data_IF_708227219199
#
_entry.id   IF_708227219199
#
_cell.length_a   1.000
_cell.length_b   1.000
_cell.length_c   1.000
_cell.angle_alpha   90.00
_cell.angle_beta   90.00
_cell.angle_gamma   90.00
#
_symmetry.space_group_name_H-M   'P 1'
#
loop_
_entity.id
_entity.type
_entity.pdbx_description
1 polymer ?
#
# COMPACT_ATOMS: atom_id res chain seq x y z
N UNK A 1 -8.17 -22.67 15.35
CA UNK A 1 -7.85 -21.99 14.04
C UNK A 1 -7.08 -22.17 13.10
N UNK A 2 -7.75 -22.54 11.94
CA UNK A 2 -7.16 -22.96 10.95
C UNK A 2 -6.13 -22.55 10.33
N UNK A 3 -4.73 -22.24 10.23
CA UNK A 3 -3.54 -21.86 9.80
C UNK A 3 -3.79 -21.21 8.66
N UNK A 4 -4.36 -20.03 8.13
CA UNK A 4 -4.68 -19.85 6.81
C UNK A 4 -3.26 -19.22 6.32
N UNK A 5 -3.17 -19.83 5.32
CA UNK A 5 -1.43 -19.26 4.28
C UNK A 5 -1.61 -18.21 3.91
N UNK A 6 -0.44 -17.73 4.67
CA UNK A 6 -0.05 -15.96 4.57
C UNK A 6 0.18 -15.91 2.95
N UNK A 7 0.46 -14.35 2.60
CA UNK A 7 0.87 -13.76 1.12
C UNK A 7 1.76 -13.26 1.80
N UNK A 8 3.21 -14.15 2.03
CA UNK A 8 4.30 -13.08 2.64
C UNK A 8 4.40 -11.97 1.55
N UNK A 9 4.85 -10.71 2.01
CA UNK A 9 5.21 -9.35 0.88
C UNK A 9 6.46 -9.58 0.41
N UNK A 10 7.48 -10.09 1.19
CA UNK A 10 8.95 -10.09 0.83
C UNK A 10 9.67 -9.08 1.22
N UNK A 11 9.19 -8.31 1.93
CA UNK A 11 9.45 -6.65 2.42
C UNK A 11 10.31 -6.93 3.53
N UNK A 12 11.44 -6.62 4.26
CA UNK A 12 11.96 -7.05 5.16
C UNK A 12 11.32 -6.62 6.28
N UNK A 13 11.15 -6.97 7.24
CA UNK A 13 10.25 -6.40 8.70
C UNK A 13 8.65 -6.69 8.38
N UNK A 14 8.29 -6.15 7.46
CA UNK A 14 6.77 -5.49 6.78
C UNK A 14 6.13 -7.15 7.87
N UNK A 15 6.13 -8.40 7.08
CA UNK A 15 5.77 -9.77 7.27
C UNK A 15 4.79 -9.67 9.17
N UNK A 16 6.46 -9.02 9.83
CA UNK A 16 6.40 -9.52 11.17
C UNK A 16 5.01 -8.55 11.75
N UNK A 17 5.27 -7.03 11.01
CA UNK A 17 4.14 -6.49 11.46
C UNK A 17 2.66 -6.81 11.01
N UNK A 18 2.60 -7.66 10.41
CA UNK A 18 1.70 -8.40 9.19
C UNK A 18 1.19 -10.08 9.71
N UNK A 19 2.16 -10.41 11.12
CA UNK A 19 1.66 -11.82 11.69
C UNK A 19 1.60 -12.35 10.34
N UNK A 20 2.49 -12.65 9.66
CA UNK A 20 3.10 -13.59 8.63
C UNK A 20 3.20 -13.00 6.78
N UNK A 21 2.52 -11.87 7.00
CA UNK A 21 1.86 -11.44 5.82
C UNK A 21 0.08 -11.12 5.41
N UNK A 22 0.41 -10.70 4.40
CA UNK A 22 -1.58 -10.57 3.99
C UNK A 22 -2.40 -11.70 3.83
N UNK A 23 -3.62 -11.80 4.69
CA UNK A 23 -4.49 -12.30 3.85
C UNK A 23 -4.82 -12.84 2.55
N UNK A 24 -4.75 -13.74 2.13
CA UNK A 24 -5.29 -14.17 0.75
C UNK A 24 -6.77 -13.21 -0.08
N UNK A 25 -6.82 -12.98 -1.08
CA UNK A 25 -7.54 -12.33 -1.63
C UNK A 25 -8.38 -11.08 -0.60
N UNK A 26 -7.35 -10.77 -0.45
CA UNK A 26 -7.38 -9.06 0.25
C UNK A 26 -7.52 -7.79 -0.42
N UNK A 27 -7.94 -7.00 0.03
CA UNK A 27 -7.27 -5.21 -0.27
C UNK A 27 -6.56 -5.04 0.37
N UNK A 28 -5.28 -4.67 0.38
CA UNK A 28 -4.30 -3.89 1.01
C UNK A 28 -4.43 -2.29 0.90
N UNK A 29 -4.34 -1.69 1.39
CA UNK A 29 -4.23 -0.16 1.52
C UNK A 29 -2.84 0.37 1.98
N UNK A 30 -2.19 1.19 0.95
CA UNK A 30 -0.76 2.03 1.75
C UNK A 30 -1.24 3.55 1.15
N UNK A 31 -1.45 3.91 2.13
CA UNK A 31 -1.56 5.55 2.28
C UNK A 31 -0.78 6.09 2.57
N UNK A 32 -0.12 7.58 1.56
CA UNK A 32 1.21 8.27 2.38
C UNK A 32 1.29 10.09 1.94
N UNK A 33 1.90 10.46 2.02
CA UNK A 33 2.45 11.60 1.14
C UNK A 33 3.42 11.36 0.07
N UNK A 34 3.01 12.38 -0.99
CA UNK A 34 4.46 12.13 -1.89
C UNK A 34 5.85 11.88 -1.45
N UNK A 35 6.64 10.60 -2.26
CA UNK A 35 7.74 10.53 -1.98
C UNK A 35 8.11 9.77 -0.66
N UNK A 36 7.10 9.34 -0.01
CA UNK A 36 7.20 8.01 1.19
C UNK A 36 7.28 6.71 0.24
N UNK A 37 6.96 6.31 -0.68
CA UNK A 37 7.58 5.16 -1.20
C UNK A 37 6.64 4.11 -1.50
N UNK A 38 5.08 4.83 -1.28
CA UNK A 38 3.99 3.73 -1.98
C UNK A 38 4.04 3.47 -2.56
N UNK A 39 4.43 3.85 -4.16
CA UNK A 39 4.34 3.15 -5.48
C UNK A 39 5.74 1.78 -4.87
N UNK A 40 6.75 2.32 -4.65
CA UNK A 40 8.20 1.24 -4.14
C UNK A 40 7.63 -0.25 -4.03
N UNK A 41 6.55 0.71 -2.38
CA UNK A 41 6.22 -0.67 -1.46
C UNK A 41 5.58 -1.88 -2.63
N UNK A 42 4.58 -1.36 -3.27
CA UNK A 42 3.60 -2.14 -4.19
C UNK A 42 4.57 -2.37 -5.47
N UNK A 43 5.63 -2.25 -6.00
CA UNK A 43 6.53 -2.38 -6.97
C UNK A 43 7.65 -3.50 -6.24
N UNK A 44 8.02 -3.82 -4.97
CA UNK A 44 8.61 -4.25 -4.66
C UNK A 44 7.79 -5.54 -3.89
N UNK A 45 7.02 -5.60 -3.49
CA UNK A 45 5.53 -6.49 -3.75
C UNK A 45 5.68 -7.58 -4.55
N UNK A 46 4.88 -6.84 -5.43
CA UNK A 46 4.79 -7.56 -6.80
C UNK A 46 6.38 -8.48 -7.69
N UNK A 47 7.37 -7.59 -7.35
CA UNK A 47 8.80 -8.12 -8.11
C UNK A 47 9.04 -9.26 -7.02
N UNK A 48 8.88 -9.22 -5.65
CA UNK A 48 9.15 -10.76 -4.97
C UNK A 48 7.92 -11.85 -4.82
N UNK A 49 6.86 -11.43 -5.46
CA UNK A 49 6.12 -12.34 -5.81
C UNK A 49 6.48 -13.16 -6.98
N UNK A 50 6.58 -12.24 -7.94
CA UNK A 50 7.27 -13.16 -8.87
C UNK A 50 8.43 -13.94 -8.79
N UNK A 51 9.56 -13.20 -8.39
CA UNK A 51 10.26 -14.29 -7.93
C UNK A 51 9.79 -15.47 -7.13
N UNK A 52 9.45 -15.44 -6.80
CA UNK A 52 8.18 -16.87 -5.65
C UNK A 52 7.93 -17.55 -7.08
N UNK A 53 7.49 -17.16 -8.14
CA UNK A 53 7.05 -17.61 -8.79
C UNK A 53 5.37 -17.73 -9.03
N UNK A 54 5.49 -16.65 -8.45
CA UNK A 54 3.31 -15.69 -8.03
C UNK A 54 2.89 -14.88 -8.74
N UNK A 55 2.92 -14.67 -10.39
CA UNK A 55 2.52 -14.02 -11.36
C UNK A 55 1.61 -12.28 -10.62
N UNK A 56 2.19 -11.40 -11.05
CA UNK A 56 1.69 -9.67 -10.40
C UNK A 56 1.74 -9.32 -11.57
N UNK A 57 0.18 -8.17 -11.81
CA UNK A 57 -0.01 -7.17 -12.07
C UNK A 57 0.04 -5.84 -11.83
N UNK A 58 0.93 -4.88 -12.39
CA UNK A 58 0.87 -3.57 -12.19
C UNK A 58 0.12 -2.30 -13.24
N UNK A 59 -1.32 -1.95 -12.51
CA UNK A 59 -2.25 -1.59 -12.84
C UNK A 59 -1.61 0.07 -12.47
N UNK A 60 -1.58 0.83 -13.65
CA UNK A 60 -1.01 2.01 -13.57
C UNK A 60 -2.17 3.22 -13.86
N UNK A 61 -2.60 4.39 -13.47
CA UNK A 61 -3.03 5.41 -13.89
C UNK A 61 -2.57 6.69 -14.48
N UNK A 62 -1.16 7.05 -14.37
CA UNK A 62 -0.63 7.92 -14.08
C UNK A 62 0.80 8.17 -15.10
N UNK A 63 1.64 6.97 -14.61
CA UNK A 63 2.67 6.25 -15.17
C UNK A 63 2.83 5.58 -16.74
N UNK A 64 3.82 6.35 -17.47
CA UNK A 64 4.05 5.15 -18.61
C UNK A 64 4.54 3.99 -17.72
N UNK A 65 4.69 2.95 -18.56
CA UNK A 65 5.42 1.36 -17.97
C UNK A 65 6.75 1.55 -18.03
N UNK A 66 7.41 2.40 -19.43
CA UNK A 66 8.88 2.61 -18.78
C UNK A 66 8.77 3.60 -17.44
N UNK A 67 8.66 3.83 -16.92
CA UNK A 67 8.87 4.53 -15.62
C UNK A 67 9.19 3.74 -14.46
N UNK A 68 8.13 2.95 -14.17
CA UNK A 68 8.28 1.75 -13.52
C UNK A 68 9.33 0.51 -14.01
N UNK A 69 10.18 0.64 -15.26
CA UNK A 69 11.12 -0.50 -15.43
C UNK A 69 11.93 0.04 -15.23
N UNK A 70 12.57 1.48 -15.51
CA UNK A 70 13.88 2.48 -14.98
C UNK A 70 13.97 2.31 -13.41
N UNK A 71 12.44 2.57 -12.63
CA UNK A 71 12.54 2.79 -11.42
C UNK A 71 13.00 1.39 -10.54
N UNK A 72 12.46 0.91 -10.94
CA UNK A 72 12.76 -0.97 -10.98
C UNK A 72 14.10 -1.41 -10.87
N UNK A 73 14.82 -0.86 -11.78
CA UNK A 73 16.38 -1.09 -12.28
C UNK A 73 17.14 -0.27 -11.03
N UNK A 74 16.60 0.76 -10.85
CA UNK A 74 17.21 1.23 -9.53
C UNK A 74 17.40 0.51 -8.33
N UNK A 75 16.65 -0.66 -8.34
CA UNK A 75 16.92 -1.06 -7.30
C UNK A 75 17.04 -2.81 -7.33
N UNK A 76 17.85 -2.84 -8.40
CA UNK A 76 18.30 -4.09 -8.98
C UNK A 76 17.17 -4.83 -9.41
N UNK A 77 15.82 -4.40 -9.86
CA UNK A 77 14.74 -5.21 -10.02
C UNK A 77 13.97 -5.32 -11.43
N UNK A 78 14.90 -6.79 -12.32
CA UNK A 78 14.75 -6.72 -13.92
C UNK A 78 13.07 -7.11 -13.93
N UNK A 79 12.71 -6.19 -13.59
CA UNK A 79 10.56 -6.26 -14.31
C UNK A 79 10.99 -6.09 -15.87
N UNK A 80 11.96 -6.38 -16.78
CA UNK A 80 11.45 -6.84 -17.96
C UNK A 80 11.95 -8.16 -18.20
N UNK A 81 12.96 -8.51 -17.06
CA UNK A 81 13.18 -10.26 -17.51
C UNK A 81 12.20 -11.08 -17.00
N UNK A 82 11.28 -10.26 -15.41
CA UNK A 82 10.00 -11.14 -15.11
C UNK A 82 8.97 -10.71 -16.47
N UNK A 83 8.67 -9.88 -17.04
CA UNK A 83 7.18 -9.68 -18.02
C UNK A 83 7.97 -10.52 -19.39
N UNK A 84 9.08 -10.82 -19.78
CA UNK A 84 9.59 -12.02 -20.39
C UNK A 84 9.21 -13.30 -20.25
N UNK A 85 9.10 -13.90 -19.13
CA UNK A 85 8.87 -14.69 -17.79
C UNK A 85 7.73 -14.96 -17.85
N UNK A 86 6.44 -13.84 -18.26
CA UNK A 86 5.12 -13.44 -18.10
C UNK A 86 4.88 -13.77 -16.65
N UNK A 87 5.64 -13.26 -15.56
CA UNK A 87 5.15 -13.35 -14.16
C UNK A 87 5.38 -11.88 -13.51
N UNK A 88 5.36 -10.87 -14.98
CA UNK A 88 4.69 -9.30 -14.40
C UNK A 88 4.33 -8.97 -15.77
N UNK A 89 3.51 -7.92 -15.46
CA UNK A 89 3.13 -7.32 -16.92
C UNK A 89 2.77 -5.71 -15.91
N UNK A 90 3.02 -4.49 -16.57
CA UNK A 90 2.34 -3.63 -16.35
C UNK A 90 1.17 -2.77 -16.99
N UNK A 91 0.26 -2.70 -17.01
CA UNK A 91 -0.77 -1.69 -17.57
C UNK A 91 -0.62 -0.49 -17.15
N UNK A 92 -1.10 0.26 -18.07
CA UNK A 92 -1.27 1.53 -18.22
C UNK A 92 -2.90 1.80 -18.77
N UNK A 93 -3.87 2.44 -17.83
CA UNK A 93 -5.21 2.58 -18.48
C UNK A 93 -5.84 4.14 -17.58
N UNK A 94 -6.82 4.11 -17.42
CA UNK A 94 -7.71 4.80 -17.04
C UNK A 94 -8.66 4.26 -16.12
N UNK A 95 -8.94 5.14 -15.03
CA UNK A 95 -9.85 4.60 -13.94
C UNK A 95 -11.02 4.40 -14.73
N UNK A 96 -12.14 4.66 -15.54
CA UNK A 96 -13.27 4.87 -16.19
C UNK A 96 -12.98 3.71 -17.21
N UNK A 97 -12.09 3.45 -18.32
CA UNK A 97 -11.59 2.01 -19.19
C UNK A 97 -11.82 0.89 -18.42
N UNK A 98 -10.67 0.87 -17.14
CA UNK A 98 -10.77 -0.18 -16.09
C UNK A 98 -12.05 -0.61 -15.21
N UNK A 99 -13.12 0.02 -14.90
CA UNK A 99 -14.39 0.25 -14.81
C UNK A 99 -14.93 -0.75 -15.82
N UNK A 100 -14.85 0.33 -16.76
CA UNK A 100 -15.97 -0.68 -17.95
C UNK A 100 -15.60 -2.12 -18.32
N UNK A 101 -13.98 -2.62 -18.14
CA UNK A 101 -13.36 -3.44 -18.76
C UNK A 101 -13.72 -4.76 -17.85
N UNK A 102 -14.12 -4.58 -16.31
CA UNK A 102 -14.36 -5.04 -15.45
C UNK A 102 -15.70 -5.60 -15.44
N UNK A 103 -17.08 -4.51 -15.95
CA UNK A 103 -18.08 -4.70 -15.48
C UNK A 103 -18.77 -5.57 -16.94
N UNK A 104 -17.62 -5.99 -18.11
CA UNK A 104 -17.66 -6.77 -19.03
C UNK A 104 -17.56 -8.16 -18.50
N UNK A 105 -18.14 -9.25 -19.17
CA UNK A 105 -17.31 -10.87 -18.81
C UNK A 105 -16.77 -11.00 -20.07
N UNK A 106 -15.20 -11.19 -19.93
CA UNK A 106 -13.93 -11.55 -20.52
C UNK A 106 -13.78 -10.19 -21.08
N UNK A 107 -13.39 -9.17 -19.84
CA UNK A 107 -12.76 -7.83 -20.08
C UNK A 107 -11.66 -8.11 -20.38
N UNK A 108 -10.31 -7.01 -20.90
CA UNK A 108 -9.03 -7.47 -21.60
C UNK A 108 -8.07 -7.62 -19.91
N UNK A 109 -8.28 -6.70 -18.59
CA UNK A 109 -7.98 -7.03 -17.63
C UNK A 109 -8.12 -8.53 -17.00
N UNK A 110 -9.50 -8.84 -17.29
CA UNK A 110 -10.18 -10.40 -16.70
C UNK A 110 -9.14 -11.53 -17.96
N UNK A 111 -9.19 -10.96 -19.00
CA UNK A 111 -8.50 -11.84 -20.00
C UNK A 111 -7.33 -12.54 -19.36
N UNK A 112 -6.11 -11.07 -19.90
CA UNK A 112 -4.82 -11.09 -19.03
C UNK A 112 -4.74 -11.78 -17.44
N UNK A 113 -5.23 -11.82 -16.52
CA UNK A 113 -5.48 -11.94 -15.17
C UNK A 113 -5.41 -13.72 -15.66
N UNK A 114 -6.31 -14.24 -16.44
CA UNK A 114 -6.63 -15.46 -16.35
C UNK A 114 -5.40 -16.11 -17.43
N UNK A 115 -5.13 -15.86 -18.24
CA UNK A 115 -3.58 -16.04 -19.15
C UNK A 115 -2.30 -16.49 -18.33
N UNK A 116 -2.06 -15.09 -17.75
CA UNK A 116 -0.93 -15.33 -16.79
C UNK A 116 -1.23 -15.89 -15.56
N UNK A 117 -2.08 -16.40 -15.49
CA UNK A 117 -2.38 -16.94 -14.08
C UNK A 117 -2.09 -15.75 -12.46
N UNK A 118 -2.79 -14.71 -13.02
CA UNK A 118 -1.93 -13.24 -12.03
C UNK A 118 -2.81 -13.92 -10.54
N UNK A 119 -1.88 -13.58 -9.44
CA UNK A 119 -2.50 -13.75 -8.46
C UNK A 119 -2.57 -12.36 -7.05
N UNK A 120 -1.42 -11.56 -8.16
CA UNK A 120 -1.03 -10.36 -7.43
C UNK A 120 -1.68 -8.67 -8.46
N UNK A 121 -1.87 -7.77 -7.71
CA UNK A 121 -1.99 -7.21 -8.92
C UNK A 121 -1.69 -5.58 -7.45
N UNK A 122 -0.57 -4.87 -8.07
CA UNK A 122 -1.11 -3.40 -7.62
C UNK A 122 -1.41 -2.44 -8.37
N UNK A 123 -2.42 -1.65 -7.75
CA UNK A 123 -3.38 -0.21 -8.45
C UNK A 123 -2.63 0.86 -8.02
N UNK A 124 -1.87 1.69 -8.98
CA UNK A 124 -0.82 2.63 -8.24
C UNK A 124 -1.60 3.77 -9.41
N UNK A 125 -2.42 5.12 -8.99
CA UNK A 125 -3.31 4.82 -7.55
C UNK A 125 -4.63 5.00 -7.54
N UNK A 126 -5.01 4.06 -6.33
CA UNK A 126 -6.64 4.52 -6.18
C UNK A 126 -6.96 6.01 -6.28
N UNK A 127 -6.34 6.88 -5.78
CA UNK A 127 -6.69 8.63 -5.99
C UNK A 127 -7.18 8.83 -7.18
N UNK A 128 -6.85 8.50 -8.45
CA UNK A 128 -7.39 8.78 -9.56
C UNK A 128 -8.99 8.55 -9.71
N UNK A 129 -9.49 7.62 -9.05
CA UNK A 129 -10.92 7.10 -8.81
C UNK A 129 -11.63 8.53 -7.90
N UNK A 130 -10.97 9.10 -7.19
CA UNK A 130 -11.82 10.32 -6.49
C UNK A 130 -12.41 11.26 -7.42
N UNK A 131 -11.49 11.34 -8.54
CA UNK A 131 -12.23 12.49 -9.35
C UNK A 131 -13.74 11.94 -10.64
N UNK A 132 -13.99 10.51 -10.49
CA UNK A 132 -14.95 10.03 -11.21
C UNK A 132 -16.46 10.22 -10.18
N UNK A 133 -16.48 10.66 -9.13
CA UNK A 133 -17.95 10.88 -8.22
C UNK A 133 -17.38 12.16 -7.22
N UNK A 134 -18.39 13.00 -7.40
CA UNK A 134 -18.72 13.88 -6.46
C UNK A 134 -19.28 13.82 -5.30
N UNK A 135 -19.93 12.57 -5.23
CA UNK A 135 -20.40 12.31 -3.94
C UNK A 135 -19.81 11.05 -3.59
N UNK A 136 -19.58 11.69 -2.42
CA UNK A 136 -18.82 10.03 -1.14
C UNK A 136 -19.46 8.70 -1.40
N UNK A 137 -20.87 9.04 -1.17
CA UNK A 137 -21.75 7.24 -1.51
C UNK A 137 -21.43 6.88 -2.71
N UNK A 138 -21.84 7.56 -3.86
CA UNK A 138 -21.42 6.89 -5.04
C UNK A 138 -19.89 6.53 -5.58
N UNK A 139 -18.78 7.23 -4.94
CA UNK A 139 -17.65 7.12 -4.82
C UNK A 139 -17.27 5.92 -4.49
N UNK A 140 -17.78 5.84 -3.30
CA UNK A 140 -17.91 3.98 -2.14
C UNK A 140 -18.22 3.33 -3.25
N UNK A 141 -19.69 3.13 -3.20
CA UNK A 141 -20.17 2.04 -4.04
C UNK A 141 -19.68 1.28 -5.58
N UNK A 142 -18.31 2.66 -6.24
CA UNK A 142 -17.92 1.96 -7.20
C UNK A 142 -16.95 1.62 -6.81
N UNK A 143 -16.28 1.74 -5.80
CA UNK A 143 -14.83 1.91 -5.48
C UNK A 143 -15.44 -0.08 -4.62
N UNK A 144 -16.53 -0.33 -3.87
CA UNK A 144 -16.53 -1.62 -3.50
C UNK A 144 -17.30 -2.45 -4.52
N UNK A 145 -17.74 -2.24 -6.00
CA UNK A 145 -17.96 -2.93 -6.86
C UNK A 145 -16.73 -3.24 -7.23
N UNK A 146 -15.86 -2.29 -7.74
CA UNK A 146 -14.73 -2.56 -8.32
C UNK A 146 -13.40 -3.69 -7.72
N UNK A 147 -13.50 -3.00 -6.32
CA UNK A 147 -12.30 -4.24 -5.68
C UNK A 147 -13.09 -5.28 -5.29
N UNK A 148 -14.46 -5.65 -5.30
CA UNK A 148 -15.43 -6.90 -5.18
C UNK A 148 -15.11 -7.89 -6.58
N UNK A 149 -15.10 -7.26 -7.41
CA UNK A 149 -14.80 -7.77 -8.92
C UNK A 149 -13.35 -8.43 -9.35
N UNK A 150 -12.40 -7.77 -8.76
CA UNK A 150 -11.15 -7.91 -8.52
C UNK A 150 -10.67 -8.77 -7.65
N UNK A 151 -11.55 -8.69 -6.41
CA UNK A 151 -11.20 -10.51 -5.57
C UNK A 151 -12.25 -11.76 -5.81
N UNK A 152 -12.90 -11.31 -6.63
CA UNK A 152 -13.48 -12.52 -7.30
C UNK A 152 -12.58 -13.19 -8.51
N UNK A 153 -11.54 -12.67 -8.92
CA UNK A 153 -10.45 -12.87 -9.97
C UNK A 153 -9.25 -13.68 -8.92
N UNK A 154 -9.89 -14.31 -7.62
CA UNK A 154 -8.48 -14.78 -6.58
C UNK A 154 -7.70 -13.92 -6.41
N UNK A 155 -7.30 -12.30 -6.62
CA UNK A 155 -6.42 -11.15 -6.71
C UNK A 155 -6.36 -11.20 -4.91
N UNK A 156 -4.82 -11.13 -4.51
CA UNK A 156 -4.46 -9.98 -3.63
C UNK A 156 -3.86 -8.99 -3.80
N UNK A 157 -4.91 -7.85 -3.58
CA UNK A 157 -4.28 -6.26 -4.23
C UNK A 157 -3.72 -5.39 -2.82
N UNK A 158 -2.98 -4.79 -3.53
CA UNK A 158 -2.09 -3.50 -2.89
C UNK A 158 -2.82 -2.39 -3.44
N UNK A 159 -3.30 -1.34 -3.08
CA UNK A 159 -3.70 -0.40 -3.52
C UNK A 159 -3.13 0.88 -2.85
N UNK A 160 -2.38 1.94 -3.60
CA UNK A 160 -1.69 3.34 -3.26
C UNK A 160 -2.88 4.03 -3.24
N UNK A 161 -2.77 4.73 -2.36
CA UNK A 161 -3.81 6.34 -2.10
C UNK A 161 -2.49 7.52 -2.03
N UNK A 162 -2.74 8.65 -2.45
CA UNK A 162 -1.81 9.73 -1.58
C UNK A 162 -2.86 10.86 -1.06
N UNK A 163 -1.72 10.75 0.49
CA UNK A 163 -2.11 11.68 1.32
C UNK A 163 -2.14 13.11 1.23
N UNK A 164 -2.50 14.09 1.33
CA UNK A 164 -2.47 15.44 1.08
C UNK A 164 -2.01 15.68 1.71
N UNK A 165 -1.88 15.29 3.43
CA UNK A 165 -0.67 15.80 4.30
C UNK A 165 0.31 15.61 4.64
N UNK A 166 1.61 16.53 4.41
CA UNK A 166 3.36 15.97 4.58
C UNK A 166 2.97 15.37 6.18
N UNK A 167 2.63 16.30 6.94
CA UNK A 167 3.30 16.09 8.42
C UNK A 167 1.97 16.12 9.01
N UNK A 168 1.54 15.26 10.08
CA UNK A 168 1.19 15.30 11.08
C UNK A 168 -0.46 15.74 11.40
N UNK A 169 -0.89 16.48 10.50
CA UNK A 169 -2.50 17.06 10.75
C UNK A 169 -3.50 16.64 9.62
N UNK A 170 -4.74 15.88 10.45
CA UNK A 170 -5.57 16.02 9.20
C UNK A 170 -6.28 14.26 9.37
N UNK A 171 -7.08 14.06 10.41
CA UNK A 171 -8.18 12.60 9.88
C UNK A 171 -9.37 13.38 9.66
N UNK A 172 -9.02 14.66 8.81
CA UNK A 172 -10.46 15.01 8.52
C UNK A 172 -10.41 15.51 7.14
N UNK A 173 -11.13 14.79 6.38
CA UNK A 173 -11.60 14.87 5.08
C UNK A 173 -12.79 14.10 5.37
N UNK A 174 -14.42 14.02 5.10
CA UNK A 174 -15.20 13.25 5.46
C UNK A 174 -15.19 12.39 3.73
N UNK A 175 -14.34 12.39 2.88
CA UNK A 175 -14.34 11.66 1.60
C UNK A 175 -13.25 10.66 1.53
N UNK A 176 -12.07 10.92 2.66
CA UNK A 176 -11.25 10.07 3.04
C UNK A 176 -11.31 9.00 3.68
N UNK A 177 -12.24 8.83 4.99
CA UNK A 177 -12.38 7.66 5.26
C UNK A 177 -13.21 6.80 4.64
N UNK A 178 -13.96 6.84 3.32
CA UNK A 178 -14.95 5.48 2.85
C UNK A 178 -13.93 4.70 2.18
N UNK A 179 -12.94 4.80 1.56
CA UNK A 179 -12.08 3.97 1.12
C UNK A 179 -11.02 3.21 2.20
N UNK A 180 -10.67 4.04 3.34
CA UNK A 180 -10.04 3.01 4.19
C UNK A 180 -10.90 2.13 4.82
N UNK A 181 -11.95 2.42 5.19
CA UNK A 181 -13.05 1.43 4.91
C UNK A 181 -13.78 -0.03 4.29
N UNK A 182 -13.44 -0.40 3.14
CA UNK A 182 -13.24 -0.67 2.15
C UNK A 182 -11.69 -1.82 1.93
N UNK A 183 -10.79 -1.10 2.41
CA UNK A 183 -9.81 -2.03 2.66
C UNK A 183 -9.61 -3.02 3.66
N UNK A 184 -8.99 -4.39 3.61
CA UNK A 184 -9.13 -5.19 4.52
C UNK A 184 -7.74 -4.97 5.14
N UNK A 185 -6.34 -4.44 5.06
CA UNK A 185 -5.58 -3.97 5.69
C UNK A 185 -5.47 -2.48 5.36
N UNK A 186 -4.73 -1.68 6.83
CA UNK A 186 -4.32 -0.69 6.41
C UNK A 186 -3.31 -0.18 6.62
N UNK A 187 -2.37 -0.39 5.89
CA UNK A 187 -1.16 0.72 6.25
C UNK A 187 -0.69 2.12 6.06
N UNK A 188 -0.07 2.88 6.64
CA UNK A 188 0.18 4.49 6.50
C UNK A 188 1.89 4.07 6.37
N UNK A 189 2.47 4.93 5.54
CA UNK A 189 3.55 5.61 5.64
C UNK A 189 3.32 7.28 5.42
N UNK A 190 4.65 7.71 6.69
CA UNK A 190 4.55 8.79 7.33
C UNK A 190 5.77 9.24 7.22
N UNK A 191 6.27 10.88 7.05
CA UNK A 191 7.20 11.49 7.70
C UNK A 191 7.02 11.79 9.13
N UNK A 192 8.01 11.74 9.90
CA UNK A 192 8.31 12.28 11.10
C UNK A 192 9.51 13.15 11.32
N UNK A 193 9.58 14.40 11.78
CA UNK A 193 10.72 15.05 11.62
C UNK A 193 11.29 14.43 13.34
N UNK A 194 12.63 14.13 13.19
CA UNK A 194 12.95 13.84 14.90
C UNK A 194 14.50 14.48 14.62
N UNK A 195 14.25 15.09 16.03
CA UNK A 195 16.14 15.92 16.07
C UNK A 195 16.29 16.56 14.76
N UNK A 196 15.71 17.43 14.36
CA UNK A 196 15.94 18.25 12.91
C UNK A 196 16.10 17.16 12.12
N UNK A 197 15.81 16.04 11.89
CA UNK A 197 15.90 15.10 10.72
C UNK A 197 14.70 14.69 10.73
N UNK A 198 13.74 14.51 9.37
CA UNK A 198 13.01 13.71 8.57
C UNK A 198 13.57 12.34 8.58
N UNK A 199 12.62 11.32 9.08
CA UNK A 199 12.45 10.10 9.02
C UNK A 199 11.21 10.10 8.28
N UNK A 200 11.26 8.24 7.90
CA UNK A 200 9.93 7.84 7.66
C UNK A 200 9.58 6.87 8.28
N UNK A 201 8.25 6.53 8.82
CA UNK A 201 7.15 5.73 9.37
C UNK A 201 6.20 5.19 9.12
N UNK A 202 6.41 4.11 9.53
CA UNK A 202 5.10 3.15 8.94
C UNK A 202 4.40 2.24 10.16
N UNK A 203 3.01 2.35 9.90
CA UNK A 203 2.55 1.42 11.10
C UNK A 203 1.37 0.88 10.19
N UNK A 204 1.03 -0.12 10.72
CA UNK A 204 -0.76 -1.07 10.05
C UNK A 204 -1.40 -0.67 11.37
N UNK A 205 -2.31 0.07 10.50
CA UNK A 205 -3.88 0.57 11.55
C UNK A 205 -4.82 -0.42 11.40
N UNK A 206 -4.67 -0.86 10.79
CA UNK A 206 -6.26 -2.38 10.25
C UNK A 206 -5.57 -3.30 9.72
N UNK A 207 -5.89 -4.10 10.29
CA UNK A 207 -6.25 -6.05 9.60
C UNK A 207 -7.33 -6.56 10.09
N UNK A 208 -7.99 -6.74 8.65
CA UNK A 208 -9.24 -7.52 9.71
C UNK A 208 -8.97 -9.09 9.18
N UNK A 209 -9.66 -9.81 10.32
CA UNK A 209 -9.78 -10.69 9.96
C UNK A 209 -8.13 -11.40 10.47
N UNK A 210 -7.07 -10.58 10.95
CA UNK A 210 -6.02 -11.14 11.48
C UNK A 210 -5.97 -9.80 13.21
N UNK A 211 -4.74 -10.32 14.22
CA UNK A 211 -3.69 -9.61 15.28
C UNK A 211 -2.72 -8.74 14.22
N UNK A 212 -2.32 -8.15 14.59
CA UNK A 212 -1.21 -6.74 13.67
C UNK A 212 -0.30 -6.28 14.50
N UNK A 213 1.09 -6.02 14.33
CA UNK A 213 1.81 -5.36 15.17
C UNK A 213 1.19 -3.75 14.47
N UNK A 214 0.68 -2.95 15.45
CA UNK A 214 0.39 -1.56 15.39
C UNK A 214 1.37 -0.84 16.08
N UNK A 215 2.45 -1.08 16.10
CA UNK A 215 3.93 -0.35 16.33
C UNK A 215 4.20 0.61 15.22
N UNK A 216 4.61 2.08 15.77
CA UNK A 216 5.05 2.63 14.83
C UNK A 216 6.60 2.31 14.43
N UNK A 217 6.99 2.04 13.34
CA UNK A 217 8.17 1.32 13.21
C UNK A 217 8.51 2.53 11.99
N UNK A 218 10.22 2.64 12.17
CA UNK A 218 10.91 3.87 11.28
C UNK A 218 11.43 2.29 10.43
N UNK A 219 11.63 3.17 8.76
CA UNK A 219 11.67 2.12 7.67
C UNK A 219 12.67 2.82 7.00
N UNK A 220 13.28 2.63 5.69
CA UNK A 220 14.16 3.06 4.94
C UNK A 220 13.66 2.59 3.27
N UNK A 221 14.43 3.50 2.91
CA UNK A 221 14.42 2.82 1.10
C UNK A 221 16.25 2.82 0.84
N UNK A 222 16.52 1.73 0.32
CA UNK A 222 17.99 2.30 -0.28
C UNK A 222 18.00 1.44 -1.39
N UNK A 223 18.75 1.11 -2.12
CA UNK A 223 19.00 0.43 -3.46
C UNK A 223 18.59 -1.03 -3.13
N UNK A 224 18.31 -1.51 -2.50
CA UNK A 224 17.18 -3.02 -2.50
C UNK A 224 15.98 -2.51 -2.47
N UNK A 225 15.83 -1.20 -1.94
CA UNK A 225 14.34 -1.28 -1.85
C UNK A 225 13.72 -0.65 -0.64
N UNK A 226 12.58 -1.16 0.23
CA UNK A 226 12.17 -0.60 1.49
C UNK A 226 12.61 -2.11 2.82
N UNK A 227 12.67 -1.71 3.50
CA UNK A 227 12.81 -2.24 5.07
C UNK A 227 12.56 -1.40 6.10
N UNK A 228 11.60 -2.31 6.62
CA UNK A 228 10.88 -1.72 8.13
C UNK A 228 12.05 -2.22 8.89
N UNK A 229 12.56 -1.17 10.03
CA UNK A 229 13.45 -1.29 11.23
C UNK A 229 12.66 -1.33 12.14
N UNK A 230 13.64 -1.00 13.71
CA UNK A 230 12.60 -1.22 14.50
C UNK A 230 11.84 0.08 15.29
N UNK A 231 10.73 -0.20 16.04
CA UNK A 231 10.15 1.36 16.53
C UNK A 231 10.82 1.88 17.14
N UNK A 232 10.37 3.87 17.07
CA UNK A 232 11.05 4.53 17.74
C UNK A 232 11.02 4.62 19.21
N UNK A 233 11.78 4.10 19.82
CA UNK A 233 11.75 4.08 21.11
C UNK A 233 12.05 5.60 21.92
N UNK A 234 11.28 5.37 23.07
CA UNK A 234 10.92 6.76 24.06
C UNK A 234 9.97 8.00 23.19
N UNK A 235 9.73 7.89 21.97
CA UNK A 235 9.18 8.86 21.42
C UNK A 235 7.27 8.79 21.80
N UNK A 236 6.53 9.93 21.37
CA UNK A 236 4.93 9.98 22.23
C UNK A 236 5.25 11.21 20.50
N UNK A 237 3.91 11.16 20.16
CA UNK A 237 3.32 11.95 19.25
C UNK A 237 4.10 12.14 17.92
N UNK A 238 4.28 10.55 17.65
CA UNK A 238 4.74 10.59 15.70
C UNK A 238 3.80 10.59 14.45
N UNK A 239 2.55 10.32 15.31
CA UNK A 239 1.35 10.62 14.46
C UNK A 239 0.16 12.33 14.09
N UNK A 240 0.32 12.59 15.32
CA UNK A 240 0.29 14.27 15.53
C UNK A 240 1.05 15.06 14.61
N UNK A 241 2.39 14.78 14.09
CA UNK A 241 3.50 15.73 13.75
C UNK A 241 4.03 16.43 14.76
N UNK A 242 4.06 15.82 16.05
CA UNK A 242 4.40 16.83 16.76
C UNK A 242 5.41 15.65 17.92
N UNK A 243 6.61 15.16 17.17
CA UNK A 243 6.81 14.30 18.31
C UNK A 243 7.82 14.67 19.72
N UNK A 244 7.70 14.17 20.70
CA UNK A 244 7.68 14.15 22.12
C UNK A 244 9.04 13.41 22.61
N UNK A 245 9.94 13.85 23.42
CA UNK A 245 10.36 12.30 24.53
C UNK A 245 9.59 11.85 25.04
N UNK A 246 9.71 10.48 25.81
CA UNK A 246 8.81 10.59 26.81
C UNK A 246 8.99 10.98 28.21
N UNK A 247 10.38 11.49 28.70
CA UNK A 247 11.11 12.18 29.42
C UNK A 247 10.38 13.30 29.61
N UNK A 248 10.05 14.28 28.64
CA UNK A 248 9.78 15.75 28.80
C UNK A 248 7.94 15.48 29.31
N UNK A 249 7.42 14.46 29.03
CA UNK A 249 6.00 14.82 29.39
C UNK A 249 6.21 14.00 31.00
N UNK A 250 6.97 13.19 31.45
CA UNK A 250 7.03 13.24 33.18
C UNK A 250 7.52 14.31 33.54
N UNK A 251 8.31 15.00 33.36
CA UNK A 251 8.99 16.39 33.78
C UNK A 251 7.71 17.60 33.76
N UNK A 252 6.93 17.57 32.90
CA UNK A 252 5.36 18.24 32.97
C UNK A 252 4.94 18.58 33.58
N UNK A 253 4.80 16.87 33.89
CA UNK A 253 3.33 16.67 35.18
C UNK A 253 4.07 16.97 37.07
N UNK A 254 5.58 16.71 36.60
CA UNK A 254 6.12 17.40 38.20
C UNK A 254 6.21 18.82 38.48
N UNK A 255 6.33 19.84 37.22
CA UNK A 255 6.17 21.18 37.30
C UNK A 255 5.01 21.69 37.54
N UNK A 256 3.91 21.36 37.85
CA UNK A 256 2.20 22.11 37.68
C UNK A 256 2.28 21.75 39.32
N UNK A 257 2.86 21.61 40.00
CA UNK A 257 2.54 21.92 41.39
C UNK A 257 3.22 22.91 42.22
#
# INVERSE_FOLDING_TARGET
>A
MQNETRVTTGIPGLDAMLNGGFLPRTANLVEGAPGTGKSTLGMQYIYESALRGEPGIILTFEEFPEQYYRDAASFGWDFRELERQNRLKIIMSSPEVTKADLEHVGGTIQNLIAEMGAQHMLIDSITHFEGLRQDPVELRKLMYSYLNALKRQDLTLILTRESSHLFGEGIEGQLDASIQFLADTYIMLRYVEIESMVQRAIIVLKMRGSAHDSTIRQYEINSHGIKVLKPFEGREGLLSGTPKRMTDSFMRAFVRR
#
